data_IF_197753011447
#
_entry.id   IF_197753011447
#
_cell.length_a   1.000
_cell.length_b   1.000
_cell.length_c   1.000
_cell.angle_alpha   90.00
_cell.angle_beta   90.00
_cell.angle_gamma   90.00
#
_symmetry.space_group_name_H-M   'P 1'
#
loop_
_entity.id
_entity.type
_entity.pdbx_description
1 polymer ?
#
# COMPACT_ATOMS: atom_id res chain seq x y z
N UNK A 1 3.71 75.93 -5.68
CA UNK A 1 5.07 76.38 -6.13
C UNK A 1 5.92 75.28 -5.98
N UNK A 2 6.95 74.92 -7.35
CA UNK A 2 7.31 74.04 -7.87
C UNK A 2 8.64 74.52 -8.36
N UNK A 3 9.83 73.56 -7.32
CA UNK A 3 11.17 73.87 -7.99
C UNK A 3 11.48 72.19 -8.31
N UNK A 4 11.80 72.33 -9.51
CA UNK A 4 12.24 71.09 -10.65
C UNK A 4 13.64 71.00 -9.97
N UNK A 5 13.77 69.41 -9.67
CA UNK A 5 15.54 69.02 -9.92
C UNK A 5 15.48 68.21 -11.10
N UNK A 6 16.43 68.54 -11.94
CA UNK A 6 16.88 67.33 -13.04
C UNK A 6 17.56 66.03 -12.68
N UNK A 7 17.41 65.34 -13.08
CA UNK A 7 18.75 64.68 -12.89
C UNK A 7 18.37 63.55 -14.85
N UNK A 8 19.96 63.44 -14.96
CA UNK A 8 19.96 63.22 -16.48
C UNK A 8 19.99 61.57 -16.70
N UNK A 9 19.25 61.31 -17.66
CA UNK A 9 18.82 59.76 -17.94
C UNK A 9 20.26 59.45 -19.25
N UNK A 10 20.75 59.00 -18.43
CA UNK A 10 21.96 58.00 -19.70
C UNK A 10 22.73 56.69 -18.94
N UNK A 11 22.22 55.78 -19.34
CA UNK A 11 22.53 54.61 -18.91
C UNK A 11 21.73 53.54 -19.53
N UNK A 12 20.80 53.32 -20.73
CA UNK A 12 20.59 51.90 -21.57
C UNK A 12 21.86 51.25 -21.93
N UNK A 13 21.39 50.29 -21.82
CA UNK A 13 22.25 49.39 -22.43
C UNK A 13 23.19 48.46 -22.17
N UNK A 14 23.63 47.33 -21.48
CA UNK A 14 23.51 46.51 -21.73
C UNK A 14 23.53 45.40 -19.95
N UNK A 15 23.08 44.14 -20.41
CA UNK A 15 22.48 42.94 -19.65
C UNK A 15 20.81 43.11 -19.89
N UNK A 16 20.13 42.89 -21.04
CA UNK A 16 19.04 42.58 -21.51
C UNK A 16 18.92 41.63 -22.58
N UNK A 17 20.21 41.14 -23.06
CA UNK A 17 20.60 39.86 -23.85
C UNK A 17 20.72 38.52 -23.13
N UNK A 18 20.04 36.99 -22.76
CA UNK A 18 20.25 35.91 -22.34
C UNK A 18 18.63 35.44 -21.75
N UNK A 19 17.44 35.66 -22.99
CA UNK A 19 16.82 34.98 -23.02
C UNK A 19 17.01 33.31 -23.61
N UNK A 20 17.60 32.67 -23.04
CA UNK A 20 17.70 31.63 -23.59
C UNK A 20 16.67 31.28 -24.39
N UNK A 21 16.64 30.80 -25.91
CA UNK A 21 15.34 30.38 -26.39
C UNK A 21 15.31 29.01 -25.64
N UNK A 22 14.36 28.18 -25.32
CA UNK A 22 13.63 27.14 -25.28
C UNK A 22 14.29 26.07 -25.98
N UNK A 23 14.45 24.77 -25.87
CA UNK A 23 15.03 24.27 -26.28
C UNK A 23 14.03 23.93 -27.15
N UNK A 24 14.64 23.04 -28.65
CA UNK A 24 13.71 22.88 -29.66
C UNK A 24 12.41 22.14 -29.56
N UNK A 25 12.14 21.15 -28.59
CA UNK A 25 11.20 19.95 -28.21
C UNK A 25 10.14 21.05 -26.87
N UNK A 26 10.57 21.85 -26.36
CA UNK A 26 9.77 22.77 -25.38
C UNK A 26 8.83 23.49 -26.51
N UNK A 27 9.37 23.97 -27.72
CA UNK A 27 8.85 24.85 -28.23
C UNK A 27 7.60 24.11 -29.31
N UNK A 28 8.28 22.97 -29.52
CA UNK A 28 6.98 22.13 -30.32
C UNK A 28 5.85 21.32 -29.30
N UNK A 29 5.72 21.37 -28.02
CA UNK A 29 5.44 21.02 -26.78
C UNK A 29 4.15 22.27 -26.72
N UNK A 30 5.07 23.37 -26.60
CA UNK A 30 3.82 24.43 -26.23
C UNK A 30 2.96 24.82 -27.34
N UNK A 31 3.10 24.20 -28.63
CA UNK A 31 2.79 24.94 -29.90
C UNK A 31 1.93 23.55 -30.42
N UNK A 32 2.11 22.53 -30.11
CA UNK A 32 0.64 21.56 -29.94
C UNK A 32 -0.08 21.57 -28.87
N UNK A 33 -0.01 22.12 -27.52
CA UNK A 33 -0.61 22.89 -26.51
C UNK A 33 -1.33 23.91 -26.79
N UNK A 34 -1.01 25.21 -27.65
CA UNK A 34 -1.59 26.08 -28.44
C UNK A 34 -2.25 25.80 -29.09
N UNK A 35 -2.20 25.12 -29.69
CA UNK A 35 -2.55 24.54 -31.31
C UNK A 35 -4.09 23.59 -31.00
N UNK A 36 -3.85 23.11 -29.61
CA UNK A 36 -5.11 22.26 -28.81
C UNK A 36 -6.02 23.64 -28.14
N UNK A 37 -5.64 23.73 -27.60
CA UNK A 37 -6.44 25.45 -27.02
C UNK A 37 -6.80 25.95 -28.60
N UNK A 38 -6.85 26.63 -28.90
CA UNK A 38 -7.27 27.32 -30.21
C UNK A 38 -8.56 26.07 -31.25
N UNK A 39 -7.78 25.24 -31.07
CA UNK A 39 -9.14 23.85 -31.90
C UNK A 39 -10.64 23.58 -30.37
N UNK A 40 -10.07 23.10 -29.00
CA UNK A 40 -10.97 23.82 -28.29
C UNK A 40 -11.78 24.83 -28.32
N UNK A 41 -10.76 26.08 -28.38
CA UNK A 41 -11.71 27.56 -28.28
C UNK A 41 -12.85 27.58 -29.80
N UNK A 42 -12.08 26.71 -30.62
CA UNK A 42 -12.73 26.69 -32.11
C UNK A 42 -14.33 25.89 -32.26
N UNK A 43 -14.32 25.36 -31.14
CA UNK A 43 -15.42 24.06 -30.72
C UNK A 43 -16.76 25.13 -29.57
N UNK A 44 -16.03 25.46 -29.24
CA UNK A 44 -17.07 26.60 -28.13
C UNK A 44 -18.37 27.20 -29.11
N UNK A 45 -19.38 27.20 -28.29
CA UNK A 45 -20.61 27.88 -29.71
C UNK A 45 -20.15 29.45 -29.80
N UNK A 46 -21.33 30.42 -30.88
CA UNK A 46 -20.50 31.63 -31.23
C UNK A 46 -21.26 32.11 -30.37
N UNK A 47 -22.40 31.65 -30.34
CA UNK A 47 -23.67 32.59 -29.22
C UNK A 47 -23.89 31.86 -28.04
N UNK A 48 -24.00 32.74 -26.92
CA UNK A 48 -24.86 32.25 -25.70
C UNK A 48 -26.42 31.59 -26.48
N UNK A 49 -26.80 31.87 -27.24
CA UNK A 49 -28.53 30.98 -27.63
C UNK A 49 -27.72 29.44 -27.68
N UNK A 50 -26.56 29.32 -28.37
CA UNK A 50 -26.60 28.01 -28.98
C UNK A 50 -25.71 27.14 -27.96
N UNK A 51 -25.55 27.71 -26.68
CA UNK A 51 -25.13 26.96 -25.15
C UNK A 51 -26.55 26.53 -24.97
N UNK A 52 -26.05 24.80 -24.97
CA UNK A 52 -27.21 23.67 -24.64
C UNK A 52 -27.46 24.80 -22.96
N UNK A 53 -28.90 24.76 -22.17
CA UNK A 53 -29.63 24.97 -21.34
C UNK A 53 -29.04 24.77 -20.39
N UNK A 54 -28.48 25.52 -19.30
CA UNK A 54 -27.73 25.28 -18.07
C UNK A 54 -28.61 24.10 -17.25
N UNK A 55 -29.86 23.72 -17.37
CA UNK A 55 -30.11 22.90 -16.74
C UNK A 55 -30.22 21.28 -17.04
N UNK A 56 -29.14 21.15 -17.87
CA UNK A 56 -28.85 19.90 -18.56
C UNK A 56 -27.51 19.70 -18.51
N UNK A 57 -26.99 18.81 -16.95
CA UNK A 57 -25.91 18.29 -16.76
C UNK A 57 -25.18 17.39 -17.89
N UNK A 58 -24.17 18.09 -18.25
CA UNK A 58 -23.45 17.53 -19.79
C UNK A 58 -23.04 15.91 -19.41
N UNK A 59 -23.85 15.31 -20.20
CA UNK A 59 -23.35 13.59 -20.30
C UNK A 59 -21.84 13.05 -20.40
N UNK A 60 -21.81 12.43 -19.60
CA UNK A 60 -20.54 12.01 -19.64
C UNK A 60 -20.17 11.16 -20.66
N UNK A 61 -18.88 11.54 -21.28
CA UNK A 61 -18.84 10.99 -23.00
C UNK A 61 -17.61 9.61 -22.55
N UNK A 62 -17.87 8.48 -23.34
CA UNK A 62 -16.94 7.52 -23.57
C UNK A 62 -15.59 7.74 -23.10
N UNK A 63 -14.66 9.00 -23.59
CA UNK A 63 -13.78 9.43 -23.13
C UNK A 63 -13.73 9.69 -21.52
N UNK A 64 -14.36 10.09 -20.52
CA UNK A 64 -14.87 10.50 -19.11
C UNK A 64 -14.78 9.12 -18.77
N UNK A 65 -15.52 8.38 -19.25
CA UNK A 65 -15.54 6.54 -18.42
C UNK A 65 -14.35 5.94 -18.11
N UNK A 66 -13.30 6.08 -19.68
CA UNK A 66 -11.85 5.46 -19.38
C UNK A 66 -11.15 6.36 -18.62
N UNK A 67 -11.13 7.67 -18.54
CA UNK A 67 -10.51 8.23 -17.26
C UNK A 67 -11.00 7.98 -15.92
N UNK A 68 -11.90 8.23 -15.92
CA UNK A 68 -12.66 7.35 -14.44
C UNK A 68 -12.08 6.24 -13.81
N UNK A 69 -12.37 4.69 -15.27
CA UNK A 69 -11.61 3.95 -14.72
C UNK A 69 -10.06 3.47 -14.61
N UNK A 70 -9.34 4.53 -15.30
CA UNK A 70 -8.01 4.52 -15.44
C UNK A 70 -7.54 5.05 -13.98
N UNK A 71 -8.36 6.28 -13.30
CA UNK A 71 -8.73 6.64 -11.83
C UNK A 71 -8.69 5.82 -10.65
N UNK A 72 -9.97 4.87 -11.32
CA UNK A 72 -10.16 3.33 -10.52
C UNK A 72 -8.85 2.31 -10.37
N UNK A 73 -8.04 2.49 -11.40
CA UNK A 73 -7.13 1.03 -11.13
C UNK A 73 -6.04 1.85 -10.40
N UNK A 74 -5.52 3.19 -10.70
CA UNK A 74 -4.99 3.80 -9.81
C UNK A 74 -5.19 3.88 -8.22
N UNK A 75 -6.31 3.88 -7.81
CA UNK A 75 -6.94 3.40 -6.35
C UNK A 75 -6.68 2.18 -6.40
N UNK A 76 -7.57 1.34 -6.95
CA UNK A 76 -7.26 -0.15 -6.86
C UNK A 76 -5.20 -0.87 -6.86
N UNK A 77 -4.42 0.35 -7.49
CA UNK A 77 -3.12 0.03 -7.19
C UNK A 77 -2.68 0.85 -6.07
N UNK A 78 -2.97 1.73 -5.45
CA UNK A 78 -2.85 2.01 -4.08
C UNK A 78 -2.98 1.33 -3.08
N UNK A 79 -3.90 0.37 -3.17
CA UNK A 79 -4.84 -0.60 -1.80
C UNK A 79 -3.98 -1.81 -1.98
N UNK A 80 -3.48 -1.91 -3.12
CA UNK A 80 -2.69 -3.45 -3.12
C UNK A 80 -0.91 -2.85 -2.49
N UNK A 81 -0.16 -1.84 -2.44
CA UNK A 81 0.59 -1.36 -1.49
C UNK A 81 0.13 -1.14 -0.14
N UNK A 82 -0.78 -0.64 0.19
CA UNK A 82 -1.19 -0.50 1.39
C UNK A 82 -1.57 -2.27 2.02
N UNK A 83 -2.15 -2.92 1.02
CA UNK A 83 -1.80 -4.49 1.99
C UNK A 83 -0.45 -5.56 2.11
N UNK A 84 0.27 -4.61 1.66
CA UNK A 84 1.89 -5.19 1.36
C UNK A 84 2.15 -4.32 2.44
N UNK A 85 2.25 -3.31 2.47
CA UNK A 85 2.35 -2.26 3.96
C UNK A 85 1.84 -2.84 5.49
N UNK A 86 0.91 -3.53 5.53
CA UNK A 86 -0.15 -4.43 6.48
C UNK A 86 0.50 -5.82 6.23
N UNK A 87 0.75 -6.29 5.18
CA UNK A 87 1.48 -7.68 5.33
C UNK A 87 3.35 -7.32 6.47
N UNK A 88 3.58 -6.52 5.80
CA UNK A 88 4.85 -6.37 6.47
C UNK A 88 4.84 -5.77 8.11
N UNK A 89 3.67 -5.21 8.25
CA UNK A 89 3.57 -5.03 9.73
C UNK A 89 2.99 -6.31 10.16
N UNK A 90 2.07 -7.13 9.63
CA UNK A 90 1.88 -8.14 10.47
C UNK A 90 3.14 -9.19 10.66
N UNK A 91 4.20 -9.26 10.01
CA UNK A 91 5.34 -10.11 10.17
C UNK A 91 6.25 -9.21 11.05
N UNK A 92 6.18 -7.81 10.90
CA UNK A 92 7.22 -7.48 12.30
C UNK A 92 5.89 -7.81 14.02
N UNK A 93 4.85 -7.86 13.82
CA UNK A 93 4.44 -8.52 15.21
C UNK A 93 5.10 -9.98 15.37
N UNK A 94 4.28 -10.60 14.18
CA UNK A 94 4.36 -12.11 14.08
C UNK A 94 5.98 -12.24 15.24
N UNK A 95 7.21 -11.71 14.56
CA UNK A 95 8.88 -11.82 14.50
C UNK A 95 8.76 -11.29 16.21
N UNK A 96 8.53 -10.10 16.64
CA UNK A 96 8.25 -9.85 18.25
C UNK A 96 7.53 -10.72 18.96
N UNK A 97 6.49 -11.28 18.65
CA UNK A 97 5.57 -12.37 19.40
C UNK A 97 6.53 -13.30 19.42
N UNK A 98 7.31 -14.05 18.89
CA UNK A 98 8.14 -15.09 18.41
C UNK A 98 9.30 -15.22 19.30
N UNK A 99 9.87 -13.53 19.41
CA UNK A 99 10.67 -13.31 20.63
C UNK A 99 10.02 -13.55 22.19
N UNK A 100 8.88 -13.82 22.27
CA UNK A 100 8.28 -13.94 23.77
C UNK A 100 8.39 -15.52 24.15
N UNK A 101 9.65 -15.69 25.16
CA UNK A 101 9.33 -16.49 25.72
C UNK A 101 7.94 -17.50 25.68
N UNK A 102 8.13 -18.70 25.82
CA UNK A 102 6.93 -19.52 25.70
C UNK A 102 5.80 -19.16 26.85
N UNK A 103 6.71 -19.79 28.16
CA UNK A 103 6.38 -19.40 29.58
C UNK A 103 5.58 -18.38 29.77
N UNK A 104 6.11 -17.05 29.32
CA UNK A 104 5.43 -15.52 29.01
C UNK A 104 4.15 -15.57 28.40
N UNK A 105 4.31 -16.61 27.30
CA UNK A 105 3.60 -16.27 26.49
C UNK A 105 2.13 -16.97 27.24
N UNK A 106 2.41 -18.22 27.72
CA UNK A 106 1.47 -18.94 28.73
C UNK A 106 0.79 -18.37 30.20
N UNK A 107 1.61 -17.75 30.54
CA UNK A 107 0.95 -16.79 31.62
C UNK A 107 0.06 -15.84 31.29
N UNK A 108 -0.12 -15.28 29.58
CA UNK A 108 -1.12 -14.76 29.30
C UNK A 108 -2.57 -14.96 29.66
N UNK A 109 -3.30 -14.21 29.61
CA UNK A 109 -5.05 -14.83 30.21
C UNK A 109 -5.28 -15.27 28.97
N UNK A 110 -6.52 -16.98 28.91
CA UNK A 110 -6.70 -17.89 27.76
C UNK A 110 -6.81 -17.27 27.05
N UNK A 111 -7.63 -16.14 27.25
CA UNK A 111 -8.36 -16.04 25.77
C UNK A 111 -6.98 -15.14 24.57
N UNK A 112 -6.22 -14.38 24.98
CA UNK A 112 -5.06 -13.63 24.78
C UNK A 112 -4.46 -15.09 24.15
N UNK A 113 -4.17 -15.94 24.97
CA UNK A 113 -2.94 -17.35 24.17
C UNK A 113 -3.68 -17.50 23.31
N UNK A 114 -5.03 -17.92 23.38
CA UNK A 114 -5.91 -18.41 22.30
C UNK A 114 -5.83 -17.68 20.82
N UNK A 115 -6.33 -16.61 20.80
CA UNK A 115 -6.26 -15.61 19.61
C UNK A 115 -4.61 -15.29 19.04
N UNK A 116 -3.83 -15.28 19.95
CA UNK A 116 -2.14 -15.27 19.33
C UNK A 116 -1.59 -16.96 18.92
N UNK A 117 -1.83 -17.88 19.34
CA UNK A 117 -1.77 -19.08 19.15
C UNK A 117 -2.18 -19.55 17.55
N UNK A 118 -3.63 -18.92 18.03
CA UNK A 118 -4.59 -19.12 16.30
C UNK A 118 -3.84 -18.43 15.13
N UNK A 119 -3.17 -17.66 15.80
CA UNK A 119 -2.58 -16.38 14.35
C UNK A 119 -1.09 -16.67 14.11
N UNK A 120 -0.29 -17.08 15.17
CA UNK A 120 1.41 -16.61 15.29
C UNK A 120 1.61 -18.53 15.17
N UNK A 121 0.69 -19.50 15.57
CA UNK A 121 1.05 -20.98 15.86
C UNK A 121 0.26 -21.65 14.95
N UNK A 122 -0.63 -21.30 14.11
CA UNK A 122 -0.93 -22.14 13.06
C UNK A 122 0.02 -22.83 12.50
N UNK A 123 -0.66 -24.09 12.14
CA UNK A 123 0.08 -24.82 10.57
C UNK A 123 -0.62 -24.90 9.83
N UNK A 124 -2.03 -24.11 9.62
CA UNK A 124 -2.11 -23.93 7.87
C UNK A 124 -1.45 -22.99 7.46
N UNK A 125 -1.37 -23.37 5.96
CA UNK A 125 -1.60 -22.12 4.95
C UNK A 125 -2.63 -20.72 4.91
N UNK A 126 -2.22 -19.67 5.24
CA UNK A 126 -3.01 -18.29 5.61
C UNK A 126 -3.87 -18.65 4.84
N UNK A 127 -4.37 -18.38 3.64
CA UNK A 127 -5.51 -19.21 2.87
C UNK A 127 -6.49 -19.41 3.20
N UNK A 128 -6.26 -20.29 4.38
CA UNK A 128 -7.24 -21.01 5.23
C UNK A 128 -7.41 -20.42 6.20
N UNK A 129 -6.65 -19.86 6.77
CA UNK A 129 -6.92 -18.85 8.03
C UNK A 129 -8.13 -18.35 8.40
N UNK A 130 -8.89 -18.46 9.12
CA UNK A 130 -9.87 -17.30 9.34
C UNK A 130 -8.91 -15.63 9.77
N UNK A 131 -8.00 -15.50 10.23
CA UNK A 131 -7.76 -13.93 10.35
C UNK A 131 -7.18 -13.23 8.95
N UNK A 132 -6.56 -14.03 8.16
CA UNK A 132 -6.78 -13.96 6.53
C UNK A 132 -7.91 -13.35 6.09
N UNK A 133 -8.64 -13.90 5.79
CA UNK A 133 -9.91 -14.13 5.03
C UNK A 133 -10.10 -12.32 4.69
N UNK A 134 -10.32 -11.26 5.37
CA UNK A 134 -10.30 -10.47 4.58
C UNK A 134 -9.03 -9.60 3.76
N UNK A 135 -8.11 -9.92 3.93
CA UNK A 135 -7.17 -9.78 2.81
C UNK A 135 -7.14 -10.49 2.03
N UNK A 136 -7.47 -11.75 1.61
CA UNK A 136 -7.50 -12.28 0.14
C UNK A 136 -8.65 -11.74 -0.15
N UNK A 137 -10.11 -11.28 0.37
CA UNK A 137 -11.40 -10.75 -0.28
C UNK A 137 -10.91 -9.38 -0.99
N UNK A 138 -9.85 -8.53 -0.24
CA UNK A 138 -9.62 -7.41 -0.88
C UNK A 138 -8.42 -7.29 -1.91
N UNK A 139 -7.35 -8.35 -2.15
CA UNK A 139 -6.99 -8.74 -2.59
C UNK A 139 -7.70 -9.49 -4.36
N UNK A 140 -8.39 -10.04 -3.94
CA UNK A 140 -9.25 -10.44 -5.16
C UNK A 140 -10.41 -9.48 -5.95
N UNK A 141 -10.76 -8.19 -4.57
CA UNK A 141 -11.39 -7.51 -5.56
C UNK A 141 -10.61 -6.33 -6.44
N UNK A 142 -9.17 -6.86 -5.75
CA UNK A 142 -8.27 -5.15 -6.58
C UNK A 142 -7.90 -6.29 -8.11
N UNK A 143 -7.42 -7.20 -7.67
CA UNK A 143 -7.32 -7.74 -9.14
C UNK A 143 -7.95 -7.90 -10.20
N UNK A 144 -9.69 -8.27 -9.74
CA UNK A 144 -10.85 -7.52 -10.11
C UNK A 144 -11.02 -6.89 -10.95
N UNK A 145 -10.94 -5.48 -10.18
CA UNK A 145 -11.31 -4.05 -10.68
C UNK A 145 -9.75 -3.85 -11.67
N UNK A 146 -8.71 -3.99 -11.58
CA UNK A 146 -7.68 -3.99 -12.39
C UNK A 146 -7.72 -5.01 -13.75
N UNK A 147 -8.74 -5.93 -13.57
CA UNK A 147 -8.82 -6.80 -14.63
C UNK A 147 -9.98 -6.25 -15.86
N UNK A 148 -10.94 -5.63 -14.52
CA UNK A 148 -11.66 -5.13 -15.34
C UNK A 148 -11.83 -3.35 -16.47
N UNK A 149 -10.63 -2.77 -15.85
CA UNK A 149 -10.15 -1.86 -16.41
C UNK A 149 -9.08 -1.95 -17.51
N UNK A 150 -8.84 -3.20 -17.51
CA UNK A 150 -7.80 -3.98 -18.32
C UNK A 150 -8.74 -4.05 -19.98
N UNK A 151 -10.25 -4.25 -19.54
CA UNK A 151 -11.19 -4.85 -20.18
C UNK A 151 -11.63 -3.68 -21.21
N UNK A 152 -11.64 -2.93 -20.49
CA UNK A 152 -12.26 -1.39 -20.68
C UNK A 152 -11.67 -0.99 -22.05
N UNK A 153 -10.19 -1.27 -21.82
CA UNK A 153 -9.73 -0.37 -23.32
C UNK A 153 -10.40 -0.79 -24.78
N UNK A 154 -10.45 -1.94 -25.04
CA UNK A 154 -11.58 -2.22 -25.93
C UNK A 154 -12.77 -1.94 -26.05
N UNK A 155 -13.40 -1.32 -25.10
CA UNK A 155 -14.81 -1.12 -24.72
C UNK A 155 -15.37 0.70 -25.70
N UNK A 156 -15.92 0.33 -26.87
CA UNK A 156 -16.84 1.51 -27.02
C UNK A 156 -17.90 2.14 -26.77
N UNK A 157 -18.83 1.18 -26.25
CA UNK A 157 -19.92 1.44 -25.68
C UNK A 157 -20.71 2.40 -24.27
N UNK A 158 -20.95 3.48 -24.77
CA UNK A 158 -20.88 4.37 -23.30
C UNK A 158 -22.03 3.72 -21.96
N UNK A 159 -23.01 2.98 -21.83
CA UNK A 159 -23.86 2.36 -21.12
C UNK A 159 -22.87 0.93 -20.74
N UNK A 160 -22.03 0.43 -21.46
CA UNK A 160 -21.41 -0.80 -20.97
C UNK A 160 -20.45 -0.19 -20.29
N UNK A 161 -19.05 0.70 -20.28
CA UNK A 161 -18.53 1.28 -19.57
C UNK A 161 -19.21 1.92 -18.73
N UNK A 162 -20.12 2.58 -18.45
CA UNK A 162 -20.80 3.20 -16.97
C UNK A 162 -21.09 2.15 -16.28
N UNK A 163 -21.81 1.07 -16.47
CA UNK A 163 -21.99 -0.34 -15.99
C UNK A 163 -20.53 -0.46 -15.08
N UNK A 164 -19.18 -1.08 -16.17
CA UNK A 164 -18.21 -0.93 -15.43
C UNK A 164 -17.50 -0.15 -14.40
N UNK A 165 -18.07 0.94 -14.89
CA UNK A 165 -17.32 1.81 -13.66
C UNK A 165 -17.88 1.81 -11.91
N UNK A 166 -19.19 1.78 -12.45
CA UNK A 166 -19.98 1.67 -11.33
C UNK A 166 -19.94 0.40 -10.38
N UNK A 167 -19.88 -0.77 -11.05
CA UNK A 167 -19.53 -2.01 -10.28
C UNK A 167 -18.38 -1.55 -10.02
N UNK A 168 -17.10 -1.57 -10.61
CA UNK A 168 -15.78 -0.92 -9.83
C UNK A 168 -15.59 -0.43 -8.62
N UNK A 169 -16.34 1.14 -8.98
CA UNK A 169 -15.91 2.16 -7.54
C UNK A 169 -16.91 1.18 -6.79
N UNK A 170 -18.04 0.48 -6.72
CA UNK A 170 -19.13 0.16 -5.60
C UNK A 170 -18.12 -0.75 -4.94
N UNK A 171 -16.87 -1.74 -6.18
CA UNK A 171 -15.73 -2.49 -5.52
C UNK A 171 -15.52 -2.36 -4.55
N UNK A 172 -14.34 -1.48 -5.16
CA UNK A 172 -13.41 -0.19 -4.51
C UNK A 172 -13.78 0.29 -3.30
N UNK A 173 -14.77 0.85 -2.92
CA UNK A 173 -15.49 1.48 -1.60
C UNK A 173 -15.82 0.52 -0.57
N UNK A 174 -15.85 -0.87 -1.01
CA UNK A 174 -15.86 -1.76 -0.05
C UNK A 174 -15.01 -2.19 0.65
N UNK A 175 -13.88 -2.57 -0.34
CA UNK A 175 -12.36 -2.72 -0.22
C UNK A 175 -11.78 -1.60 0.65
N UNK A 176 -12.27 -0.65 0.59
CA UNK A 176 -11.37 0.90 1.63
C UNK A 176 -11.95 0.24 3.10
N UNK A 177 -13.23 -0.45 3.32
CA UNK A 177 -13.60 -0.81 4.66
C UNK A 177 -13.02 -1.82 5.00
N UNK A 178 -12.87 -3.01 4.41
CA UNK A 178 -12.10 -4.09 4.47
C UNK A 178 -10.46 -3.75 5.03
N UNK A 179 -9.76 -2.67 3.97
CA UNK A 179 -8.51 -2.18 4.53
C UNK A 179 -8.04 -1.60 6.11
N UNK A 180 -9.61 -0.34 6.34
CA UNK A 180 -9.45 0.21 7.60
C UNK A 180 -9.95 -0.92 9.11
N UNK A 181 -10.22 -2.13 8.33
CA UNK A 181 -10.20 -3.52 9.45
C UNK A 181 -9.51 -3.80 9.71
N UNK A 182 -9.02 -4.38 8.75
CA UNK A 182 -7.34 -5.11 8.57
C UNK A 182 -6.13 -4.32 9.35
N UNK A 183 -6.54 -2.77 8.86
CA UNK A 183 -5.43 -2.04 9.76
C UNK A 183 -5.65 -2.01 11.25
N UNK A 184 -7.33 -1.96 11.72
CA UNK A 184 -7.75 -1.81 13.15
C UNK A 184 -7.19 -3.25 13.95
N UNK A 185 -7.40 -4.33 12.83
CA UNK A 185 -6.95 -5.78 13.53
C UNK A 185 -5.36 -6.10 13.81
N UNK A 186 -5.05 -5.28 13.15
CA UNK A 186 -3.02 -5.18 13.07
C UNK A 186 -2.69 -4.21 14.69
N UNK A 187 -3.17 -3.32 15.01
CA UNK A 187 -3.15 -2.14 15.68
C UNK A 187 -3.42 -3.03 17.26
N UNK A 188 -4.65 -3.67 16.77
CA UNK A 188 -4.91 -4.77 17.94
C UNK A 188 -4.11 -5.77 18.50
N UNK A 189 -3.49 -6.39 17.36
CA UNK A 189 -2.94 -7.90 17.90
C UNK A 189 -1.56 -7.41 18.18
N UNK A 190 -0.94 -5.95 17.51
CA UNK A 190 0.25 -5.58 18.50
C UNK A 190 -0.06 -5.13 20.17
N UNK A 191 -0.78 -4.53 20.16
CA UNK A 191 -1.42 -3.86 21.28
C UNK A 191 -1.40 -5.28 22.21
N UNK A 192 -2.18 -6.18 21.40
CA UNK A 192 -2.06 -7.98 22.45
C UNK A 192 -0.72 -8.07 22.37
N UNK A 193 0.32 -8.22 21.92
CA UNK A 193 1.72 -8.84 21.68
C UNK A 193 2.74 -8.00 22.77
N UNK A 194 2.18 -6.35 22.50
CA UNK A 194 2.72 -5.43 23.88
C UNK A 194 2.44 -5.60 24.87
N UNK A 195 1.42 -6.44 25.54
CA UNK A 195 1.15 -6.59 26.75
C UNK A 195 1.62 -7.27 27.30
N UNK A 196 1.93 -8.83 26.63
CA UNK A 196 2.40 -10.13 26.59
C UNK A 196 3.65 -9.64 26.98
N UNK A 197 4.67 -8.85 26.36
CA UNK A 197 5.90 -8.58 26.36
C UNK A 197 5.85 -7.58 27.86
N UNK A 198 5.05 -7.26 28.51
CA UNK A 198 5.35 -6.49 29.40
C UNK A 198 5.04 -6.70 30.92
N UNK A 199 3.97 -8.40 31.07
CA UNK A 199 4.10 -9.08 31.50
C UNK A 199 5.12 -9.30 32.80
N UNK A 200 5.24 -9.53 34.24
CA UNK A 200 6.02 -9.59 34.76
C UNK A 200 7.60 -10.54 34.66
N UNK A 201 6.36 -12.34 34.26
CA UNK A 201 6.96 -13.13 33.50
C UNK A 201 7.94 -12.92 32.84
N UNK A 202 8.23 -11.53 31.73
CA UNK A 202 8.83 -11.38 30.91
C UNK A 202 10.07 -11.13 31.18
N UNK A 203 10.39 -10.21 32.59
CA UNK A 203 11.49 -9.49 33.56
C UNK A 203 12.15 -10.69 34.34
N UNK A 204 12.24 -11.54 34.46
CA UNK A 204 12.62 -12.75 35.13
C UNK A 204 13.90 -13.03 34.10
N UNK A 205 15.00 -12.24 34.90
CA UNK A 205 16.20 -12.89 34.08
C UNK A 205 16.40 -14.42 34.72
N UNK A 206 16.42 -14.81 33.10
CA UNK A 206 16.63 -16.36 33.06
C UNK A 206 18.16 -17.03 33.89
N UNK A 207 18.17 -16.63 34.94
CA UNK A 207 19.47 -17.60 35.70
C UNK A 207 19.37 -18.92 35.18
N UNK A 208 18.24 -19.26 34.53
CA UNK A 208 17.71 -21.04 34.50
C UNK A 208 17.70 -21.44 33.37
N UNK A 209 16.95 -20.36 32.50
CA UNK A 209 16.93 -20.39 31.02
C UNK A 209 18.37 -19.95 30.58
N UNK A 210 18.85 -21.32 29.88
CA UNK A 210 20.16 -20.61 29.15
C UNK A 210 19.77 -19.79 27.52
N UNK A 211 20.43 -18.78 27.22
CA UNK A 211 20.26 -17.53 26.15
C UNK A 211 19.50 -18.54 24.82
N UNK A 212 19.96 -19.66 24.62
CA UNK A 212 19.73 -20.57 24.02
C UNK A 212 18.40 -20.75 23.77
N UNK A 213 17.25 -20.68 24.48
CA UNK A 213 15.88 -20.79 24.23
C UNK A 213 15.27 -20.09 23.59
N UNK A 214 15.80 -18.54 24.00
CA UNK A 214 15.15 -17.71 23.13
C UNK A 214 15.23 -17.38 22.03
N UNK A 215 16.62 -17.53 21.31
CA UNK A 215 16.99 -17.45 20.34
C UNK A 215 16.68 -18.27 18.84
N UNK A 216 15.61 -17.14 18.49
CA UNK A 216 15.11 -17.86 17.18
C UNK A 216 16.12 -18.53 15.98
N UNK A 217 17.09 -18.21 16.24
CA UNK A 217 18.55 -18.84 15.27
C UNK A 217 18.70 -20.17 15.66
N UNK A 218 18.53 -20.83 16.50
CA UNK A 218 18.56 -21.98 16.99
C UNK A 218 17.29 -22.81 16.79
N UNK A 219 17.30 -23.45 15.45
CA UNK A 219 16.35 -23.89 14.71
C UNK A 219 15.57 -25.13 15.58
N UNK A 220 15.93 -25.79 16.27
CA UNK A 220 15.37 -27.14 17.11
C UNK A 220 15.28 -26.87 18.45
N UNK A 221 14.85 -25.56 18.86
CA UNK A 221 14.55 -24.55 20.30
C UNK A 221 13.17 -24.76 19.75
N UNK A 222 12.32 -24.82 21.16
CA UNK A 222 10.93 -24.91 21.16
C UNK A 222 10.55 -23.95 19.96
N UNK A 223 11.09 -22.13 20.52
CA UNK A 223 10.70 -20.95 19.19
C UNK A 223 10.97 -21.15 18.26
N UNK A 224 12.49 -21.63 17.97
CA UNK A 224 12.93 -21.89 16.79
C UNK A 224 12.07 -22.87 15.66
N UNK A 225 11.21 -23.90 16.65
CA UNK A 225 10.42 -24.75 15.80
C UNK A 225 9.10 -23.79 15.60
N UNK A 226 8.81 -23.42 16.69
CA UNK A 226 7.18 -22.43 16.29
C UNK A 226 7.08 -21.13 14.94
N UNK A 227 8.48 -20.55 15.33
CA UNK A 227 8.77 -19.29 14.44
C UNK A 227 9.00 -19.62 13.19
N UNK A 228 9.37 -21.39 12.87
CA UNK A 228 9.46 -21.75 11.37
C UNK A 228 8.29 -22.35 10.86
N UNK A 229 7.19 -22.77 11.54
CA UNK A 229 6.36 -23.18 11.38
C UNK A 229 5.29 -21.80 11.21
N UNK A 230 5.19 -21.01 11.80
CA UNK A 230 4.99 -19.47 11.39
C UNK A 230 5.17 -19.28 9.82
N UNK A 231 6.87 -19.02 9.78
CA UNK A 231 6.81 -18.62 8.61
C UNK A 231 6.69 -19.48 7.05
N UNK A 232 6.51 -21.03 7.25
CA UNK A 232 6.03 -22.00 6.44
C UNK A 232 4.83 -21.18 6.08
N UNK A 233 3.96 -20.67 6.88
CA UNK A 233 2.70 -20.44 6.45
C UNK A 233 2.95 -19.52 5.17
N UNK A 234 3.45 -18.73 4.97
CA UNK A 234 3.71 -17.55 4.41
C UNK A 234 3.74 -17.81 2.70
N UNK A 235 3.05 -17.51 1.44
CA UNK A 235 2.65 -17.70 0.34
C UNK A 235 3.56 -17.59 -0.42
N UNK A 236 4.87 -16.95 -0.04
CA UNK A 236 6.49 -17.38 -1.05
C UNK A 236 6.51 -18.83 -0.50
N UNK A 237 6.60 -18.97 0.34
CA UNK A 237 7.16 -20.66 1.12
C UNK A 237 5.94 -21.60 0.38
N UNK A 238 5.01 -21.51 0.70
CA UNK A 238 3.93 -22.23 0.58
C UNK A 238 3.77 -22.95 -1.41
N UNK A 239 4.11 -21.52 -2.26
CA UNK A 239 3.79 -21.35 -3.40
C UNK A 239 5.47 -21.71 -4.21
N UNK A 240 6.24 -21.69 -3.33
CA UNK A 240 7.74 -21.71 -4.11
C UNK A 240 8.58 -23.25 -4.98
N UNK A 241 8.25 -22.47 -6.46
CA UNK A 241 8.63 -23.62 -7.28
C UNK A 241 9.96 -24.22 -7.33
N UNK A 242 10.43 -25.50 -7.12
CA UNK A 242 11.72 -26.21 -6.98
C UNK A 242 12.50 -26.41 -5.98
N UNK A 243 12.29 -25.21 -5.08
CA UNK A 243 13.32 -25.26 -3.89
C UNK A 243 11.94 -26.01 -3.17
N UNK A 244 12.39 -27.33 -1.71
CA UNK A 244 11.52 -27.81 -1.11
C UNK A 244 11.21 -26.84 -0.36
N UNK A 245 10.17 -26.58 0.37
CA UNK A 245 9.38 -25.95 1.34
C UNK A 245 10.15 -25.69 2.47
N UNK A 246 10.74 -26.74 3.10
CA UNK A 246 11.76 -26.52 3.88
C UNK A 246 13.23 -25.50 3.59
N UNK A 247 14.10 -25.10 2.19
CA UNK A 247 14.58 -24.79 1.89
C UNK A 247 14.51 -23.30 2.29
N UNK A 248 13.31 -22.68 1.10
CA UNK A 248 12.98 -21.75 1.09
C UNK A 248 12.28 -20.68 2.72
N UNK A 249 11.90 -22.03 3.56
CA UNK A 249 11.45 -21.56 4.85
C UNK A 249 12.60 -20.92 5.95
N UNK A 250 13.76 -21.82 5.36
CA UNK A 250 15.47 -21.04 6.24
C UNK A 250 15.85 -20.05 5.86
N UNK A 251 15.16 -19.94 4.37
CA UNK A 251 15.86 -18.45 3.83
C UNK A 251 14.93 -17.40 4.47
N UNK A 252 13.90 -17.70 4.43
CA UNK A 252 13.07 -16.44 4.88
C UNK A 252 13.21 -15.68 6.30
N UNK A 253 13.66 -16.90 7.31
CA UNK A 253 13.82 -16.52 8.53
C UNK A 253 15.05 -16.35 9.08
N UNK A 254 15.97 -16.37 7.79
CA UNK A 254 17.48 -15.74 7.91
C UNK A 254 17.36 -14.43 7.68
N UNK A 255 16.60 -14.19 6.42
CA UNK A 255 16.22 -12.74 6.19
C UNK A 255 15.54 -11.50 7.29
N UNK A 256 14.67 -12.76 7.91
CA UNK A 256 13.66 -11.65 8.93
C UNK A 256 14.65 -11.44 10.06
N UNK A 257 15.54 -12.36 10.92
CA UNK A 257 16.31 -12.53 11.36
C UNK A 257 17.24 -11.32 11.35
N UNK A 258 17.99 -11.67 10.43
CA UNK A 258 19.02 -10.36 10.24
C UNK A 258 18.50 -8.69 10.06
N UNK A 259 17.30 -8.69 9.32
CA UNK A 259 16.97 -7.45 9.70
C UNK A 259 15.77 -7.20 10.82
N UNK A 260 15.51 -7.72 11.50
CA UNK A 260 15.38 -7.31 13.05
C UNK A 260 17.09 -7.30 13.92
N UNK A 261 17.69 -7.61 13.85
CA UNK A 261 18.86 -7.57 14.38
C UNK A 261 19.46 -6.32 14.00
N UNK A 262 19.65 -5.55 12.71
CA UNK A 262 19.86 -4.04 12.20
C UNK A 262 19.10 -3.39 12.60
N UNK A 263 17.45 -3.41 12.80
CA UNK A 263 16.62 -2.44 13.87
C UNK A 263 16.84 -2.91 15.68
N UNK A 264 17.25 -3.69 15.96
CA UNK A 264 17.22 -3.82 17.00
C UNK A 264 18.56 -2.99 17.82
N UNK A 265 19.86 -3.05 16.49
CA UNK A 265 21.15 -1.91 17.21
C UNK A 265 20.90 -0.78 17.16
N UNK A 266 19.35 -0.13 16.32
CA UNK A 266 18.81 1.31 16.76
C UNK A 266 18.52 1.93 17.77
N UNK A 267 17.73 0.57 18.68
CA UNK A 267 16.92 0.83 19.82
C UNK A 267 17.84 0.98 21.09
N UNK A 268 18.76 0.43 21.26
CA UNK A 268 20.04 0.48 22.05
C UNK A 268 20.57 2.24 22.63
#
# INVERSE_FOLDING_TARGET
MAQHANIPNTLGDAYLHSREQPPPDDQRILHEAQNSVAKWLSTLPSHLSEMDSVDSLPQPTIAHYHGWLDNLSWHATRYLLELDEMESGYRHIGLNYHGIPEQTRRAANLMVQRRLREVFESDLPREQQVFFTSWYRVLEVIKSAIAAVQKSEGVQNGNTLHRMHKDVEAALVRCAGSLKEIKRMLISLEGIVAEVTSLPSYRVPSSIASDEQVDLRYKWSSEGTVFRRWIWTFPEVQNAPGQGSMGRTEEIAGMMLEKAIAKWEVWR
#
